data_IF_805412109062
#
_entry.id   IF_805412109062
#
_cell.length_a   1.000
_cell.length_b   1.000
_cell.length_c   1.000
_cell.angle_alpha   90.00
_cell.angle_beta   90.00
_cell.angle_gamma   90.00
#
_symmetry.space_group_name_H-M   'P 1'
#
loop_
_entity.id
_entity.type
_entity.pdbx_description
1 polymer ?
#
# COMPACT_ATOMS: atom_id res chain seq x y z
N UNK A 1 -24.74 -14.30 11.23
CA UNK A 1 -23.33 -14.05 11.88
C UNK A 1 -22.32 -15.55 10.84
N UNK A 2 -21.25 -15.23 10.42
CA UNK A 2 -20.34 -15.97 9.92
C UNK A 2 -19.46 -16.57 11.13
N UNK A 3 -19.00 -17.91 11.27
CA UNK A 3 -18.03 -18.38 12.15
C UNK A 3 -16.70 -18.80 11.36
N UNK A 4 -15.57 -18.11 11.74
CA UNK A 4 -14.29 -18.70 11.43
C UNK A 4 -13.68 -19.76 12.28
N UNK A 5 -13.15 -20.32 12.52
CA UNK A 5 -12.12 -21.23 13.10
C UNK A 5 -11.13 -21.12 13.03
N UNK A 6 -9.95 -20.69 13.93
CA UNK A 6 -8.68 -20.78 14.01
C UNK A 6 -7.81 -21.72 14.55
N UNK A 7 -6.77 -21.83 14.57
CA UNK A 7 -5.66 -21.75 15.76
C UNK A 7 -5.57 -21.64 16.88
N UNK A 8 -5.71 -22.15 17.73
CA UNK A 8 -5.34 -21.96 19.68
C UNK A 8 -4.57 -20.61 19.39
N UNK A 9 -3.42 -21.05 19.16
CA UNK A 9 -2.32 -20.10 18.62
C UNK A 9 -2.87 -18.47 17.91
N UNK A 10 -3.23 -18.80 17.26
CA UNK A 10 -3.83 -17.42 16.44
C UNK A 10 -5.06 -16.55 17.40
N UNK A 11 -5.79 -17.20 18.09
CA UNK A 11 -6.41 -17.39 18.56
C UNK A 11 -6.16 -16.23 19.73
N UNK A 12 -4.87 -16.75 20.78
CA UNK A 12 -4.17 -16.07 21.48
C UNK A 12 -3.55 -14.63 21.12
N UNK A 13 -3.25 -14.73 19.80
CA UNK A 13 -2.70 -13.57 19.61
C UNK A 13 -3.51 -12.87 18.83
N UNK A 14 -4.38 -12.96 18.37
CA UNK A 14 -6.02 -11.93 18.24
C UNK A 14 -6.24 -11.30 19.02
N UNK A 15 -6.24 -12.01 20.79
CA UNK A 15 -6.97 -11.69 21.95
C UNK A 15 -5.90 -10.62 22.37
N UNK A 16 -4.51 -10.45 22.46
CA UNK A 16 -3.69 -9.63 22.27
C UNK A 16 -3.92 -8.11 22.02
N UNK A 17 -4.14 -8.92 20.28
CA UNK A 17 -4.39 -7.44 19.59
C UNK A 17 -6.02 -6.40 19.66
N UNK A 18 -6.84 -7.39 20.13
CA UNK A 18 -8.04 -7.07 20.25
C UNK A 18 -7.93 -6.16 22.25
N UNK A 19 -6.98 -6.51 22.50
CA UNK A 19 -7.14 -5.59 23.35
C UNK A 19 -5.96 -4.08 23.85
N UNK A 20 -4.66 -4.61 23.06
CA UNK A 20 -4.31 -3.39 22.32
C UNK A 20 -5.02 -2.20 21.77
N UNK A 21 -5.50 -2.49 20.52
CA UNK A 21 -7.15 -1.82 19.56
C UNK A 21 -7.85 -1.35 20.37
N UNK A 22 -8.29 -1.82 21.57
CA UNK A 22 -9.57 -1.25 22.92
C UNK A 22 -10.53 -2.22 21.42
N UNK A 23 -10.27 -2.94 20.95
CA UNK A 23 -11.79 -3.23 20.09
C UNK A 23 -13.29 -3.77 20.67
N UNK A 24 -13.77 -3.16 20.56
CA UNK A 24 -15.09 -4.14 21.06
C UNK A 24 -15.40 -5.79 20.99
N UNK A 25 -15.65 -6.12 19.92
CA UNK A 25 -15.55 -7.52 19.42
C UNK A 25 -13.57 -7.77 18.50
N UNK A 26 -14.00 -9.36 18.39
CA UNK A 26 -13.01 -9.83 17.39
C UNK A 26 -13.51 -9.09 16.37
N UNK A 27 -14.20 -9.48 15.52
CA UNK A 27 -14.93 -8.71 13.92
C UNK A 27 -14.23 -7.41 14.49
N UNK A 28 -14.49 -6.44 14.80
CA UNK A 28 -14.13 -5.28 15.18
C UNK A 28 -12.83 -5.27 14.96
N UNK A 29 -12.07 -6.12 15.86
CA UNK A 29 -10.34 -6.20 15.71
C UNK A 29 -9.75 -7.14 14.47
N UNK A 30 -10.67 -7.54 13.91
CA UNK A 30 -9.82 -8.02 12.37
C UNK A 30 -10.71 -7.09 11.62
N UNK A 31 -11.75 -6.03 11.29
CA UNK A 31 -11.62 -4.76 10.45
C UNK A 31 -10.37 -3.87 10.88
N UNK A 32 -10.05 -3.50 11.92
CA UNK A 32 -9.39 -2.55 12.10
C UNK A 32 -8.00 -2.90 11.44
N UNK A 33 -7.92 -4.35 11.54
CA UNK A 33 -6.38 -4.69 11.46
C UNK A 33 -5.75 -4.88 9.48
N UNK A 34 -7.30 -4.54 8.97
CA UNK A 34 -7.77 -4.86 7.84
C UNK A 34 -6.87 -3.47 6.92
N UNK A 35 -7.74 -2.53 7.92
CA UNK A 35 -7.90 -1.39 7.41
C UNK A 35 -6.14 -0.55 7.38
N UNK A 36 -5.54 -1.17 8.91
CA UNK A 36 -4.25 -0.73 8.79
C UNK A 36 -3.45 -1.67 7.29
N UNK A 37 -3.56 -2.95 7.11
CA UNK A 37 -3.06 -3.25 6.12
C UNK A 37 -2.96 -2.36 5.16
N UNK A 38 -3.89 -2.05 4.76
CA UNK A 38 -4.50 -1.23 3.54
C UNK A 38 -3.49 0.14 3.29
N UNK A 39 -4.12 0.73 5.01
CA UNK A 39 -3.31 2.03 4.87
C UNK A 39 -1.49 2.03 4.86
N UNK A 40 -0.87 1.15 5.62
CA UNK A 40 0.50 0.93 5.50
C UNK A 40 0.94 0.80 3.88
N UNK A 41 0.24 -0.73 3.38
CA UNK A 41 0.48 -0.77 1.87
C UNK A 41 0.37 0.38 0.96
N UNK A 42 -0.79 1.35 1.37
CA UNK A 42 -1.03 2.22 0.35
C UNK A 42 -0.03 3.75 0.46
N UNK A 43 1.10 3.85 2.06
CA UNK A 43 2.00 4.28 2.34
C UNK A 43 3.35 4.04 1.80
N UNK A 44 3.21 2.72 1.70
CA UNK A 44 4.74 1.87 1.12
C UNK A 44 4.52 2.12 -0.28
N UNK A 45 3.68 2.01 -1.05
CA UNK A 45 3.26 2.55 -2.41
C UNK A 45 3.67 4.02 -3.07
N UNK A 46 3.18 4.52 -2.23
CA UNK A 46 3.27 6.19 -2.42
C UNK A 46 4.95 6.19 -2.16
N UNK A 47 5.30 5.98 -1.03
CA UNK A 47 6.98 6.07 -1.07
C UNK A 47 7.08 5.53 -2.04
N UNK A 48 7.62 4.58 -2.48
CA UNK A 48 8.05 3.99 -3.52
C UNK A 48 7.62 4.90 -4.95
N UNK A 49 7.04 5.12 -5.00
CA UNK A 49 6.89 5.98 -6.27
C UNK A 49 7.23 7.50 -5.87
N UNK A 50 7.76 8.21 -4.75
CA UNK A 50 8.31 9.08 -4.33
C UNK A 50 10.05 8.93 -4.69
N UNK A 51 10.09 7.69 -5.03
CA UNK A 51 11.74 7.02 -4.55
C UNK A 51 11.89 7.29 -5.79
N UNK A 52 11.00 6.18 -6.55
CA UNK A 52 10.96 5.61 -8.09
C UNK A 52 10.93 7.30 -9.20
N UNK A 53 10.33 8.10 -8.68
CA UNK A 53 10.08 9.64 -9.68
C UNK A 53 11.23 9.68 -10.34
N UNK A 54 11.42 9.69 -11.56
CA UNK A 54 12.52 11.01 -11.88
C UNK A 54 12.61 11.91 -11.82
N UNK A 55 13.74 13.02 -10.84
CA UNK A 55 13.61 14.18 -10.97
C UNK A 55 13.20 14.82 -11.85
N UNK A 56 12.62 15.91 -12.09
CA UNK A 56 12.00 17.11 -13.27
C UNK A 56 12.81 17.15 -13.84
N UNK A 57 14.48 17.70 -13.62
CA UNK A 57 15.47 17.61 -14.88
C UNK A 57 15.68 16.26 -16.02
N UNK A 58 15.39 15.15 -15.04
CA UNK A 58 15.61 14.03 -16.10
C UNK A 58 14.50 13.86 -16.89
N UNK A 59 13.24 14.45 -16.40
CA UNK A 59 12.06 13.74 -17.09
C UNK A 59 12.05 15.40 -18.57
N UNK A 60 12.24 16.50 -18.05
CA UNK A 60 12.46 17.80 -19.17
C UNK A 60 13.61 17.16 -19.88
N UNK A 61 14.63 16.15 -19.72
CA UNK A 61 15.69 15.52 -20.67
C UNK A 61 14.85 14.59 -21.90
N UNK A 62 14.07 13.33 -21.24
CA UNK A 62 13.45 12.73 -21.43
C UNK A 62 12.77 12.82 -22.46
N UNK A 63 11.34 14.04 -22.18
CA UNK A 63 11.19 14.83 -23.04
C UNK A 63 11.45 15.12 -24.22
N UNK A 64 12.67 16.53 -24.01
CA UNK A 64 13.31 16.91 -24.89
C UNK A 64 13.91 15.94 -25.50
N UNK A 65 14.27 15.08 -25.91
CA UNK A 65 14.70 13.32 -26.40
C UNK A 65 13.50 12.68 -27.12
N UNK A 66 12.41 12.84 -26.45
CA UNK A 66 11.33 12.51 -27.30
C UNK A 66 10.68 13.36 -28.80
N UNK A 67 10.68 14.81 -27.45
CA UNK A 67 9.91 15.69 -28.79
C UNK A 67 10.87 15.49 -30.12
N UNK A 68 12.10 15.47 -29.85
CA UNK A 68 13.46 15.59 -31.28
C UNK A 68 12.75 14.20 -31.40
N UNK A 69 12.52 12.92 -31.36
CA UNK A 69 12.74 11.67 -32.11
C UNK A 69 10.99 11.92 -32.76
N UNK A 70 9.90 12.80 -32.11
CA UNK A 70 8.66 12.88 -32.54
C UNK A 70 8.34 13.74 -34.01
N UNK A 71 9.45 14.92 -33.68
CA UNK A 71 9.93 15.76 -34.38
C UNK A 71 10.31 15.68 -35.82
N UNK A 72 11.30 14.30 -35.73
CA UNK A 72 12.25 13.87 -36.89
C UNK A 72 11.02 13.29 -38.22
N UNK A 73 11.02 13.89 -39.20
CA UNK A 73 10.64 13.62 -40.36
C UNK A 73 11.46 12.07 -40.33
N UNK A 74 10.80 11.06 -40.02
CA UNK A 74 10.76 9.72 -40.45
C UNK A 74 9.47 9.72 -41.80
N UNK A 75 10.91 9.22 -42.91
CA UNK A 75 10.58 9.96 -44.30
C UNK A 75 10.59 10.90 -45.23
#
# INVERSE_FOLDING_TARGET
MKVISVRDETYVKLKKVKKFLKAKSFGDAIEKLIDIFYENRKRYFLELIEKTKLPEKEVEKVEKVIKKIEEREWW
#
